data_IF_874839616433
#
_entry.id   IF_874839616433
#
_cell.length_a   1.000
_cell.length_b   1.000
_cell.length_c   1.000
_cell.angle_alpha   90.00
_cell.angle_beta   90.00
_cell.angle_gamma   90.00
#
_symmetry.space_group_name_H-M   'P 1'
#
loop_
_entity.id
_entity.type
_entity.pdbx_description
1 polymer ?
#
# COMPACT_ATOMS: atom_id res chain seq x y z
N UNK A 1 -31.67 19.25 45.67
CA UNK A 1 -30.20 19.07 45.00
C UNK A 1 -29.77 18.09 44.34
N UNK A 2 -29.69 17.80 42.90
CA UNK A 2 -28.64 18.08 42.06
C UNK A 2 -29.18 17.99 40.80
N UNK A 3 -30.03 18.46 40.21
CA UNK A 3 -30.62 18.16 38.93
C UNK A 3 -29.45 18.37 37.83
N UNK A 4 -28.30 19.82 37.76
CA UNK A 4 -27.47 20.06 36.89
C UNK A 4 -26.35 19.17 37.10
N UNK A 5 -25.87 18.83 38.02
CA UNK A 5 -24.78 17.46 37.76
C UNK A 5 -25.21 15.97 37.05
N UNK A 6 -26.25 15.61 36.54
CA UNK A 6 -27.58 14.21 35.92
C UNK A 6 -27.09 15.32 34.52
N UNK A 7 -27.40 16.29 34.32
CA UNK A 7 -27.05 16.80 32.83
C UNK A 7 -25.62 17.05 31.86
N UNK A 8 -24.72 17.55 33.23
CA UNK A 8 -23.07 17.52 33.01
C UNK A 8 -22.68 16.23 32.57
N UNK A 9 -22.97 15.56 33.59
CA UNK A 9 -22.65 13.82 33.66
C UNK A 9 -23.14 13.27 32.19
N UNK A 10 -24.78 12.89 32.20
CA UNK A 10 -25.37 12.99 30.48
C UNK A 10 -24.80 13.57 29.26
N UNK A 11 -24.28 15.13 29.42
CA UNK A 11 -23.83 15.31 27.82
C UNK A 11 -22.26 14.61 27.90
N UNK A 12 -22.03 14.75 28.67
CA UNK A 12 -20.45 14.30 28.83
C UNK A 12 -19.76 12.60 28.40
N UNK A 13 -21.23 11.78 29.06
CA UNK A 13 -21.50 10.21 28.74
C UNK A 13 -21.64 10.35 26.93
N UNK A 14 -22.16 11.01 26.78
CA UNK A 14 -22.70 11.22 24.97
C UNK A 14 -21.75 11.49 24.04
N UNK A 15 -20.71 12.46 24.24
CA UNK A 15 -19.54 12.85 23.90
C UNK A 15 -18.89 11.71 23.72
N UNK A 16 -18.59 10.92 24.88
CA UNK A 16 -17.65 9.83 25.04
C UNK A 16 -18.48 8.85 24.23
N UNK A 17 -19.53 8.14 24.39
CA UNK A 17 -19.82 7.85 23.64
C UNK A 17 -19.56 8.06 21.74
N UNK A 18 -19.94 8.61 21.59
CA UNK A 18 -20.01 9.71 19.97
C UNK A 18 -18.55 9.35 19.57
N UNK A 19 -17.50 9.87 20.17
CA UNK A 19 -16.11 9.69 20.50
C UNK A 19 -16.02 8.24 19.74
N UNK A 20 -15.74 7.56 20.85
CA UNK A 20 -16.07 5.91 20.80
C UNK A 20 -16.28 5.65 19.39
N UNK A 21 -17.64 5.45 19.22
CA UNK A 21 -18.17 5.28 17.77
C UNK A 21 -17.46 5.73 16.69
N UNK A 22 -17.41 6.82 16.44
CA UNK A 22 -16.53 7.65 15.83
C UNK A 22 -15.05 7.31 15.79
N UNK A 23 -14.40 6.73 16.58
CA UNK A 23 -12.82 6.07 16.42
C UNK A 23 -13.12 4.79 16.20
N UNK A 24 -14.17 4.13 16.31
CA UNK A 24 -14.44 2.77 16.04
C UNK A 24 -14.46 2.88 14.17
N UNK A 25 -15.21 3.49 13.57
CA UNK A 25 -15.45 4.09 12.20
C UNK A 25 -14.55 4.01 11.90
N UNK A 26 -13.66 5.60 12.24
CA UNK A 26 -12.41 5.38 11.44
C UNK A 26 -11.50 4.46 11.41
N UNK A 27 -11.58 3.39 11.96
CA UNK A 27 -10.76 2.02 12.27
C UNK A 27 -11.45 1.09 11.11
N UNK A 28 -12.67 0.58 11.18
CA UNK A 28 -13.31 0.32 9.86
C UNK A 28 -12.94 0.93 9.03
N UNK A 29 -12.78 2.10 8.61
CA UNK A 29 -12.51 2.48 6.96
C UNK A 29 -11.28 1.68 7.08
N UNK A 30 -10.32 1.76 7.52
CA UNK A 30 -8.43 1.77 7.51
C UNK A 30 -8.87 0.16 7.39
N UNK A 31 -9.76 -0.54 8.02
CA UNK A 31 -9.72 -2.53 7.72
C UNK A 31 -9.97 -2.48 6.16
N UNK A 32 -10.62 -1.74 5.84
CA UNK A 32 -11.49 -2.10 4.48
C UNK A 32 -10.84 -1.37 2.93
N UNK A 33 -9.93 -0.43 3.47
CA UNK A 33 -9.26 0.04 2.01
C UNK A 33 -7.88 -1.15 2.71
N UNK A 34 -7.83 -1.48 1.60
CA UNK A 34 -6.54 -2.69 1.28
C UNK A 34 -5.24 -2.11 1.15
N UNK A 35 -5.25 -1.09 2.25
CA UNK A 35 -3.37 -0.81 2.56
C UNK A 35 -2.88 -1.33 3.09
N UNK A 36 -4.05 -1.97 4.20
CA UNK A 36 -3.18 -3.45 4.70
C UNK A 36 -3.10 -5.20 4.18
N UNK A 37 -3.17 -4.79 2.65
CA UNK A 37 -2.57 -5.94 1.79
C UNK A 37 -1.61 -6.24 1.70
N UNK A 38 -1.08 -7.52 2.26
CA UNK A 38 0.19 -7.67 2.17
C UNK A 38 1.05 -7.58 1.12
N UNK A 39 2.01 -6.78 1.07
CA UNK A 39 2.44 -6.94 -0.11
C UNK A 39 3.95 -7.26 -0.41
N UNK A 40 4.08 -8.02 -1.54
CA UNK A 40 5.44 -8.76 -1.77
C UNK A 40 6.43 -7.25 -2.45
N UNK A 41 8.00 -7.32 -2.34
CA UNK A 41 8.57 -6.47 -2.85
C UNK A 41 9.18 -7.48 -4.01
N UNK A 42 9.66 -7.12 -5.18
CA UNK A 42 10.18 -7.52 -6.07
C UNK A 42 11.39 -6.77 -6.34
N UNK A 43 12.95 -7.25 -7.01
CA UNK A 43 13.61 -6.05 -7.39
C UNK A 43 14.05 -6.89 -8.96
N UNK A 44 14.22 -5.73 -9.57
CA UNK A 44 14.27 -6.09 -11.18
C UNK A 44 15.18 -5.11 -11.24
N UNK A 45 16.40 -5.85 -12.19
CA UNK A 45 17.46 -5.10 -13.08
C UNK A 45 17.19 -4.49 -14.79
N UNK A 46 16.88 -3.47 -14.83
CA UNK A 46 16.70 -3.28 -16.50
C UNK A 46 17.90 -2.66 -16.74
N UNK A 47 17.97 -2.80 -18.17
CA UNK A 47 19.17 -1.89 -18.89
C UNK A 47 18.55 -0.59 -19.11
N UNK A 48 17.21 -0.41 -19.60
CA UNK A 48 16.64 0.72 -19.86
C UNK A 48 15.49 1.12 -19.24
N UNK A 49 14.63 2.19 -18.83
CA UNK A 49 13.70 2.00 -18.01
C UNK A 49 12.76 3.73 -18.80
N UNK A 50 13.59 4.01 -20.10
CA UNK A 50 12.44 4.79 -20.78
C UNK A 50 10.70 5.03 -20.38
N UNK A 51 10.42 6.06 -19.38
CA UNK A 51 9.34 6.21 -19.66
C UNK A 51 8.14 5.89 -17.94
N UNK A 52 9.49 5.18 -17.50
CA UNK A 52 8.69 4.42 -16.18
C UNK A 52 9.12 5.24 -14.83
N UNK A 53 8.08 5.72 -14.30
CA UNK A 53 8.00 6.48 -12.88
C UNK A 53 8.06 5.88 -12.08
N UNK A 54 8.07 5.76 -10.62
CA UNK A 54 7.60 5.77 -9.61
C UNK A 54 6.22 5.96 -9.47
N UNK A 55 5.22 4.94 -8.96
CA UNK A 55 3.76 4.39 -8.56
C UNK A 55 2.93 3.74 -10.12
N UNK A 56 3.81 3.67 -11.03
CA UNK A 56 3.51 3.22 -12.55
C UNK A 56 2.97 1.74 -11.94
N UNK A 57 1.56 1.51 -12.67
CA UNK A 57 0.86 0.31 -12.77
C UNK A 57 1.60 -1.27 -12.58
N UNK A 58 1.79 -2.00 -12.07
CA UNK A 58 2.39 -2.93 -12.59
C UNK A 58 1.09 -4.04 -12.72
N UNK A 59 1.28 -4.89 -14.11
CA UNK A 59 0.24 -5.83 -14.84
C UNK A 59 1.03 -7.00 -14.33
N UNK A 60 -0.04 -8.08 -14.56
CA UNK A 60 0.10 -9.59 -14.81
C UNK A 60 -1.10 -9.73 -15.46
N UNK A 61 -0.63 -10.65 -16.52
CA UNK A 61 -1.57 -11.26 -17.82
C UNK A 61 -2.57 -10.20 -18.23
N UNK A 62 -2.24 -8.44 -18.22
CA UNK A 62 -3.72 -7.57 -18.30
C UNK A 62 -4.10 -7.14 -16.55
N UNK A 63 -3.82 -7.54 -15.74
CA UNK A 63 -5.09 -7.21 -14.12
C UNK A 63 -3.50 -6.98 -13.71
N UNK A 64 -3.92 -5.22 -13.39
CA UNK A 64 -3.09 -4.61 -12.46
C UNK A 64 -2.82 -5.56 -10.89
N UNK A 65 -1.50 -5.61 -10.61
CA UNK A 65 -1.22 -6.36 -9.53
C UNK A 65 -0.48 -5.69 -8.27
N UNK A 66 -0.14 -4.63 -8.59
CA UNK A 66 0.87 -3.96 -8.19
C UNK A 66 1.33 -2.68 -8.18
N UNK A 67 2.12 -1.77 -7.86
CA UNK A 67 2.54 -0.51 -8.60
C UNK A 67 4.40 -0.03 -7.97
N UNK A 68 4.95 0.40 -9.18
CA UNK A 68 6.32 0.74 -8.85
C UNK A 68 6.70 1.39 -7.77
N UNK A 69 7.56 0.62 -6.24
CA UNK A 69 7.58 1.46 -5.35
C UNK A 69 8.97 2.78 -5.33
N UNK A 70 10.35 1.92 -6.26
CA UNK A 70 11.55 2.80 -6.26
C UNK A 70 12.08 2.29 -7.30
N UNK A 71 12.47 3.35 -8.12
CA UNK A 71 13.58 3.37 -9.17
C UNK A 71 15.32 3.90 -8.03
N UNK A 72 16.04 2.84 -8.84
CA UNK A 72 17.47 3.64 -8.18
C UNK A 72 18.48 3.06 -9.10
N UNK A 73 19.64 4.24 -9.23
CA UNK A 73 20.89 3.55 -9.47
C UNK A 73 21.64 2.38 -8.65
N UNK A 74 22.24 1.35 -9.27
CA UNK A 74 22.83 0.49 -8.40
C UNK A 74 24.36 1.32 -7.58
N UNK A 75 24.12 0.61 -6.39
CA UNK A 75 25.59 1.94 -5.40
C UNK A 75 26.71 1.37 -6.08
N UNK A 76 27.00 -0.02 -6.50
CA UNK A 76 28.24 -0.34 -6.91
C UNK A 76 28.15 0.16 -8.30
N UNK A 77 28.86 0.65 -9.00
CA UNK A 77 29.35 1.48 -10.10
C UNK A 77 29.83 0.05 -10.87
N UNK A 78 30.08 -0.97 -10.54
CA UNK A 78 30.23 -2.29 -11.60
C UNK A 78 28.89 -3.38 -11.74
N UNK A 79 28.08 -2.90 -11.74
CA UNK A 79 26.96 -3.53 -12.22
C UNK A 79 25.85 -2.28 -13.14
N UNK A 80 26.36 -2.89 -14.11
CA UNK A 80 25.49 -1.88 -15.39
C UNK A 80 24.01 -2.42 -15.34
N UNK A 81 23.26 -0.94 -14.49
CA UNK A 81 21.36 -0.98 -14.91
C UNK A 81 20.94 -0.55 -14.03
N UNK A 82 19.49 -0.26 -13.53
CA UNK A 82 18.87 0.29 -13.29
C UNK A 82 18.10 -0.24 -12.26
N UNK A 83 17.79 -0.45 -10.92
CA UNK A 83 17.33 -1.24 -10.10
C UNK A 83 16.00 -0.62 -9.86
N UNK A 84 14.53 -1.37 -9.99
CA UNK A 84 13.27 -1.12 -10.01
C UNK A 84 12.79 -2.26 -9.23
N UNK A 85 12.15 -1.39 -7.27
CA UNK A 85 11.49 -2.34 -6.76
C UNK A 85 10.27 -1.99 -7.03
N UNK A 86 9.17 -2.79 -7.14
CA UNK A 86 8.17 -3.38 -7.44
C UNK A 86 7.53 -3.95 -6.17
N UNK A 87 5.98 -3.01 -6.02
CA UNK A 87 5.17 -3.82 -4.89
C UNK A 87 3.74 -4.27 -4.84
N UNK A 88 3.86 -5.72 -5.08
CA UNK A 88 2.66 -6.71 -5.54
C UNK A 88 2.33 -7.12 -4.42
N UNK A 89 0.28 -6.91 -5.04
CA UNK A 89 -0.31 -8.14 -3.88
C UNK A 89 0.37 -9.14 -3.27
N UNK A 90 0.27 -10.20 -2.11
CA UNK A 90 0.31 -11.53 -1.43
C UNK A 90 0.24 -12.66 -2.43
N UNK A 91 -1.63 -11.98 -2.70
CA UNK A 91 -2.38 -13.10 -2.91
C UNK A 91 -2.29 -13.61 -4.80
N UNK A 92 -1.17 -12.73 -5.25
CA UNK A 92 -0.36 -12.93 -6.74
C UNK A 92 0.34 -13.84 -6.69
N UNK A 93 1.51 -14.22 -5.31
CA UNK A 93 2.97 -13.97 -5.20
C UNK A 93 2.79 -15.73 -5.67
N UNK A 94 2.06 -16.49 -5.73
CA UNK A 94 1.44 -18.08 -6.52
C UNK A 94 1.90 -17.93 -7.67
N UNK A 95 1.48 -16.83 -8.29
CA UNK A 95 1.88 -16.78 -9.76
C UNK A 95 2.84 -16.30 -10.47
N UNK A 96 3.51 -15.44 -9.66
CA UNK A 96 5.13 -15.08 -9.75
C UNK A 96 6.03 -16.00 -9.58
N UNK A 97 6.54 -16.99 -10.53
CA UNK A 97 7.76 -18.28 -10.36
C UNK A 97 8.80 -17.29 -10.25
N UNK A 98 9.96 -18.05 -10.27
CA UNK A 98 11.34 -17.49 -10.71
C UNK A 98 11.54 -17.37 -12.27
N UNK A 99 11.39 -17.69 -12.99
CA UNK A 99 11.73 -18.07 -13.96
C UNK A 99 10.71 -16.74 -15.16
N UNK A 100 10.19 -16.25 -14.42
CA UNK A 100 9.23 -14.82 -14.78
C UNK A 100 9.90 -13.74 -14.94
N UNK A 101 9.59 -13.24 -16.36
CA UNK A 101 10.03 -12.27 -17.27
C UNK A 101 9.25 -10.89 -17.20
N UNK A 102 10.01 -9.84 -17.02
CA UNK A 102 9.74 -8.81 -16.74
C UNK A 102 9.83 -7.77 -17.63
N UNK A 103 8.87 -7.11 -18.49
CA UNK A 103 8.99 -6.08 -19.51
C UNK A 103 7.86 -4.62 -19.21
N UNK A 104 9.06 -3.50 -19.79
CA UNK A 104 8.26 -2.29 -19.41
C UNK A 104 7.23 -2.27 -21.12
N UNK A 105 5.97 -2.30 -21.07
CA UNK A 105 5.20 -1.80 -22.13
C UNK A 105 5.23 -0.28 -21.98
N UNK A 106 5.40 0.62 -23.28
CA UNK A 106 4.91 1.86 -23.89
C UNK A 106 3.74 2.39 -24.18
#
# INVERSE_FOLDING_TARGET
MNRRFVHETRVGALILMASVIFVVAIFSIGRHQKIFGQKVRYKIIFSNISGLNKGDAVMLNGLIVGNVDRIQFPKNMSRPGIEVVISVQKNVETRIREDSKASIAS
#
